data_IF_105346118511
#
_entry.id   IF_105346118511
#
_cell.length_a   1.000
_cell.length_b   1.000
_cell.length_c   1.000
_cell.angle_alpha   90.00
_cell.angle_beta   90.00
_cell.angle_gamma   90.00
#
_symmetry.space_group_name_H-M   'P 1'
#
loop_
_entity.id
_entity.type
_entity.pdbx_description
1 polymer ?
#
# COMPACT_ATOMS: atom_id res chain seq x y z
N UNK A 1 -9.36 5.51 -2.20
CA UNK A 1 -8.89 4.62 -1.37
C UNK A 1 -7.33 3.94 -1.38
N UNK A 2 -7.28 3.50 -2.82
CA UNK A 2 -6.00 2.99 -3.13
C UNK A 2 -4.59 4.11 -3.14
N UNK A 3 -4.72 5.39 -3.55
CA UNK A 3 -3.51 6.43 -2.88
C UNK A 3 -3.21 6.64 -1.65
N UNK A 4 -4.10 6.83 -0.87
CA UNK A 4 -3.86 6.59 0.54
C UNK A 4 -3.18 5.34 1.09
N UNK A 5 -3.25 4.33 0.67
CA UNK A 5 -2.58 3.10 0.88
C UNK A 5 -0.95 3.56 0.01
N UNK A 6 -1.10 3.47 -0.90
CA UNK A 6 0.22 3.64 -2.00
C UNK A 6 1.23 4.87 -1.01
N UNK A 7 0.33 6.32 -1.08
CA UNK A 7 1.03 7.21 0.03
C UNK A 7 1.40 6.48 1.63
N UNK A 8 0.93 5.80 1.92
CA UNK A 8 1.32 5.38 3.03
C UNK A 8 2.40 3.98 3.12
N UNK A 9 2.41 3.71 2.32
CA UNK A 9 3.40 2.54 2.36
C UNK A 9 5.02 3.30 1.56
N UNK A 10 4.98 4.29 0.60
CA UNK A 10 5.54 5.49 0.67
C UNK A 10 6.76 6.52 1.61
N UNK A 11 5.23 6.99 2.64
CA UNK A 11 5.52 7.64 3.83
C UNK A 11 6.86 6.94 4.45
N UNK A 12 6.62 5.25 4.44
CA UNK A 12 7.33 4.38 5.08
C UNK A 12 8.63 4.22 4.81
N UNK A 13 9.20 4.95 3.26
CA UNK A 13 10.44 4.46 2.99
C UNK A 13 10.31 3.17 2.07
N UNK A 14 9.28 2.32 1.75
CA UNK A 14 9.29 1.37 1.56
C UNK A 14 8.74 1.55 -0.31
N UNK A 15 9.16 0.26 -1.36
CA UNK A 15 9.14 1.02 -2.58
C UNK A 15 7.91 0.15 -3.08
N UNK A 16 6.40 0.95 -3.75
CA UNK A 16 5.24 -0.14 -3.69
C UNK A 16 5.09 -0.02 -5.19
N UNK A 17 4.80 -1.41 -5.78
CA UNK A 17 4.50 -1.79 -7.15
C UNK A 17 2.86 -2.35 -7.46
N UNK A 18 2.09 -1.06 -7.32
CA UNK A 18 0.60 -1.28 -7.58
C UNK A 18 0.34 -1.74 -8.97
N UNK A 19 -0.72 -3.02 -8.76
CA UNK A 19 -0.54 -4.05 -10.28
C UNK A 19 -2.08 -3.10 -10.75
N UNK A 20 -2.21 -2.70 -11.85
CA UNK A 20 -3.45 -2.60 -12.93
C UNK A 20 -2.47 -3.12 -14.07
N UNK A 21 -4.40 -3.19 -15.19
CA UNK A 21 -4.35 -3.37 -16.03
C UNK A 21 -4.98 -2.32 -16.86
N UNK A 22 -5.49 -1.11 -15.95
CA UNK A 22 -6.60 -0.23 -16.89
C UNK A 22 -5.92 1.09 -16.57
N UNK A 23 -5.53 1.51 -17.55
CA UNK A 23 -5.07 3.29 -17.86
C UNK A 23 -5.03 4.00 -16.63
N UNK A 24 -5.98 4.58 -16.80
CA UNK A 24 -6.83 5.53 -15.53
C UNK A 24 -6.43 5.06 -14.21
N UNK A 25 -6.79 4.13 -14.31
CA UNK A 25 -5.92 3.20 -12.54
C UNK A 25 -4.45 3.63 -12.45
N UNK A 26 -3.79 3.65 -13.60
CA UNK A 26 -2.06 3.05 -13.48
C UNK A 26 -1.65 4.23 -12.97
N UNK A 27 -2.67 5.76 -14.04
CA UNK A 27 -2.34 7.22 -14.05
C UNK A 27 -2.81 7.82 -12.71
N UNK A 28 -4.09 7.19 -11.78
CA UNK A 28 -4.56 7.25 -10.58
C UNK A 28 -3.57 7.28 -9.00
N UNK A 29 -3.10 5.96 -9.37
CA UNK A 29 -2.20 5.13 -8.45
C UNK A 29 -1.09 6.18 -8.72
N UNK A 30 -0.34 6.74 -9.20
CA UNK A 30 1.04 7.53 -9.76
C UNK A 30 0.69 9.08 -9.02
N UNK A 31 -0.45 9.26 -9.14
CA UNK A 31 -1.13 10.90 -8.25
C UNK A 31 -0.77 10.71 -6.75
N UNK A 32 0.06 10.49 -6.31
CA UNK A 32 0.45 10.48 -4.66
C UNK A 32 1.43 11.59 -4.38
N UNK A 33 1.79 12.35 -5.30
CA UNK A 33 2.86 12.93 -4.50
C UNK A 33 2.29 14.71 -4.03
N UNK A 34 1.35 15.03 -4.40
CA UNK A 34 0.66 16.24 -4.02
C UNK A 34 -0.01 16.44 -2.81
N UNK A 35 -0.09 15.19 -2.48
CA UNK A 35 -0.38 15.45 -0.97
C UNK A 35 0.55 14.22 0.38
N UNK A 36 0.06 14.64 1.66
CA UNK A 36 0.99 13.68 2.48
C UNK A 36 0.03 13.46 3.99
N UNK A 37 -0.01 11.92 4.62
CA UNK A 37 -0.74 11.63 5.70
C UNK A 37 0.19 12.59 6.91
N UNK A 38 -0.78 12.59 7.97
CA UNK A 38 -0.32 13.01 8.72
C UNK A 38 0.43 12.11 9.88
N UNK A 39 0.97 12.23 10.86
CA UNK A 39 1.70 10.94 11.74
C UNK A 39 0.63 10.27 12.46
N UNK A 40 -0.73 11.14 13.13
CA UNK A 40 -1.75 10.42 13.57
C UNK A 40 -2.73 9.17 12.20
N UNK A 41 -2.70 9.77 11.16
CA UNK A 41 -3.45 9.46 10.21
C UNK A 41 -2.36 8.16 9.82
N UNK A 42 -1.08 7.86 9.76
CA UNK A 42 0.00 6.67 9.43
C UNK A 42 -0.29 5.78 10.76
N UNK A 43 -0.44 6.25 12.14
CA UNK A 43 -0.80 5.22 13.69
C UNK A 43 -1.84 4.86 13.02
N UNK A 44 -3.35 5.49 12.94
CA UNK A 44 -4.57 4.66 12.34
C UNK A 44 -4.43 3.74 11.49
N UNK A 45 -3.72 4.34 10.38
CA UNK A 45 -3.48 3.00 9.33
C UNK A 45 -2.51 1.54 9.73
N UNK A 46 -1.55 2.01 10.65
CA UNK A 46 -0.58 1.07 11.39
C UNK A 46 -1.00 0.33 11.93
N UNK A 47 -1.91 0.55 13.11
CA UNK A 47 -3.34 0.18 14.06
C UNK A 47 -4.01 -0.96 13.37
N UNK A 48 -4.52 -0.98 12.01
CA UNK A 48 -5.58 -1.93 11.32
C UNK A 48 -4.64 -3.10 11.20
N UNK A 49 -3.27 -3.44 11.32
CA UNK A 49 -2.22 -4.87 11.57
C UNK A 49 -3.14 -5.56 11.88
N UNK A 50 -3.76 -7.01 11.53
CA UNK A 50 -4.23 -8.15 11.89
C UNK A 50 -3.52 -9.34 11.86
N UNK A 51 -2.26 -9.39 11.25
CA UNK A 51 -0.82 -10.31 11.01
C UNK A 51 -2.28 -11.41 9.97
N UNK A 52 -2.48 -10.70 9.17
CA UNK A 52 -3.19 -11.65 8.08
C UNK A 52 -2.48 -11.84 6.36
N UNK A 53 -2.34 -12.58 6.25
CA UNK A 53 -1.10 -12.69 4.74
C UNK A 53 -2.64 -12.89 3.46
N UNK A 54 -2.24 -12.38 2.77
CA UNK A 54 -3.19 -12.56 1.23
C UNK A 54 -2.73 -13.77 -0.13
N UNK A 55 -1.08 -13.54 0.47
CA UNK A 55 -0.15 -14.89 -0.08
C UNK A 55 -0.25 -15.81 -0.03
N UNK A 56 0.65 -16.79 -0.14
CA UNK A 56 1.01 -18.07 0.79
C UNK A 56 2.14 -18.01 1.60
N UNK A 57 2.05 -18.84 2.76
CA UNK A 57 2.84 -18.32 3.75
C UNK A 57 4.29 -19.01 3.17
N UNK A 58 5.77 -18.24 3.44
CA UNK A 58 7.15 -18.29 2.95
C UNK A 58 7.31 -19.76 3.48
N UNK A 59 7.01 -19.85 4.88
CA UNK A 59 7.69 -21.09 5.77
C UNK A 59 7.10 -22.81 5.36
N UNK A 60 5.83 -22.53 4.57
CA UNK A 60 4.86 -23.88 4.31
C UNK A 60 4.56 -24.44 3.20
N UNK A 61 4.46 -22.89 2.21
CA UNK A 61 4.40 -22.96 0.68
C UNK A 61 5.52 -23.83 0.26
N UNK A 62 5.12 -25.05 -0.78
CA UNK A 62 5.38 -25.79 -1.73
C UNK A 62 4.52 -26.02 -2.85
N UNK A 63 5.82 -26.08 -3.86
CA UNK A 63 4.75 -26.23 -5.62
C UNK A 63 4.18 -27.13 -5.90
#
# INVERSE_FOLDING_TARGET
VAQVIIRWILQKGIVVFPKSVHKERIKENADVFDFELTNEEIELINGMNKNIRTGADPDTFTF
#
